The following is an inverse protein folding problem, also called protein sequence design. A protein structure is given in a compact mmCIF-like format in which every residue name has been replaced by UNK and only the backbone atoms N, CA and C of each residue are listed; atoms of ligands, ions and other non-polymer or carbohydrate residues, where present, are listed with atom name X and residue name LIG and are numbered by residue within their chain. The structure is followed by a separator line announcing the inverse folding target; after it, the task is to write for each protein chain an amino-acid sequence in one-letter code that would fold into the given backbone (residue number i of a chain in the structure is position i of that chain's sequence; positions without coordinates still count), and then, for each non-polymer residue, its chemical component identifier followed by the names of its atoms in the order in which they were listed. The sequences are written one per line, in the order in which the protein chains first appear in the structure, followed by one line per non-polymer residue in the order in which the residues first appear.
data_IF_954996275407
#
_entry.id   IF_954996275407
#
_cell.length_a   1.000
_cell.length_b   1.000
_cell.length_c   1.000
_cell.angle_alpha   90.00
_cell.angle_beta   90.00
_cell.angle_gamma   90.00
#
_symmetry.space_group_name_H-M   'P 1'
#
loop_
_entity.id
_entity.type
_entity.pdbx_description
1 polymer ?
#
# COMPACT_ATOMS: atom_id res chain seq x y z
N UNK A 1 -29.18 -13.00 43.30
CA UNK A 1 -29.15 -11.60 43.18
C UNK A 1 -27.43 -11.60 42.73
N UNK A 2 -26.97 -11.80 42.14
CA UNK A 2 -25.61 -12.22 42.16
C UNK A 2 -24.95 -10.63 41.00
N UNK A 3 -23.91 -9.99 41.72
CA UNK A 3 -23.25 -8.52 41.44
C UNK A 3 -22.25 -8.71 40.36
N UNK A 4 -22.73 -8.23 39.57
CA UNK A 4 -21.72 -8.25 38.69
C UNK A 4 -20.67 -7.23 38.54
N UNK A 5 -19.80 -7.49 39.35
CA UNK A 5 -18.45 -6.28 39.51
C UNK A 5 -17.58 -7.08 38.73
N UNK A 6 -17.35 -7.71 38.45
CA UNK A 6 -16.35 -8.53 37.51
C UNK A 6 -16.01 -7.85 36.02
N UNK A 7 -16.20 -6.69 35.67
CA UNK A 7 -15.96 -6.32 34.50
C UNK A 7 -14.80 -5.02 34.06
N UNK A 8 -14.50 -4.77 35.10
CA UNK A 8 -13.43 -3.51 34.73
C UNK A 8 -11.86 -4.39 34.31
N UNK A 9 -11.74 -5.59 34.91
CA UNK A 9 -10.05 -5.78 35.15
C UNK A 9 -9.72 -6.31 33.40
N UNK A 10 -10.45 -7.30 32.65
CA UNK A 10 -9.72 -7.97 31.51
C UNK A 10 -10.10 -6.49 30.51
N UNK A 11 -10.99 -5.62 30.53
CA UNK A 11 -10.71 -4.55 29.63
C UNK A 11 -9.62 -3.64 29.50
N UNK A 12 -9.38 -3.30 31.24
CA UNK A 12 -7.94 -2.68 31.11
C UNK A 12 -6.53 -3.17 30.82
N UNK A 13 -6.38 -4.46 31.09
CA UNK A 13 -5.44 -5.65 30.68
C UNK A 13 -5.26 -5.34 29.44
N UNK A 14 -6.22 -5.34 28.97
CA UNK A 14 -6.16 -5.27 26.87
C UNK A 14 -5.66 -4.17 26.16
N UNK A 15 -6.34 -2.85 27.10
CA UNK A 15 -5.81 -1.67 26.83
C UNK A 15 -4.67 -1.60 26.99
N UNK A 16 -3.71 -1.96 28.10
CA UNK A 16 -2.27 -1.59 28.42
C UNK A 16 -1.93 -2.89 27.96
N UNK A 17 -2.23 -3.92 26.91
CA UNK A 17 -1.37 -4.72 26.25
C UNK A 17 -1.20 -4.19 24.93
N UNK A 18 -2.52 -3.66 24.44
CA UNK A 18 -2.30 -2.79 23.29
C UNK A 18 -1.64 -1.83 22.94
N UNK A 19 -1.54 -1.15 24.07
CA UNK A 19 -0.86 0.53 24.47
C UNK A 19 0.51 -0.20 24.35
N UNK A 20 0.72 -1.25 24.67
CA UNK A 20 1.93 -1.62 24.63
C UNK A 20 2.64 -2.09 23.44
N UNK A 21 1.78 -2.74 22.87
CA UNK A 21 2.05 -3.14 21.68
C UNK A 21 2.25 -2.33 20.07
N UNK A 22 1.23 -1.07 20.44
CA UNK A 22 1.64 0.26 19.68
C UNK A 22 2.93 0.50 19.87
N UNK A 23 3.34 1.08 21.41
CA UNK A 23 4.33 1.47 21.64
C UNK A 23 6.05 0.77 21.62
N UNK A 24 5.69 -0.56 21.27
CA UNK A 24 6.32 -1.13 20.86
C UNK A 24 7.02 -1.13 19.00
N UNK A 25 5.66 -1.25 18.35
CA UNK A 25 5.96 -1.13 17.02
C UNK A 25 5.90 0.35 16.59
N UNK A 26 5.64 1.44 17.58
CA UNK A 26 6.21 3.19 16.89
C UNK A 26 8.09 2.98 17.27
N UNK A 27 8.19 2.26 18.16
CA UNK A 27 9.67 2.66 18.68
C UNK A 27 10.61 1.47 17.24
N UNK A 28 10.08 0.54 17.38
CA UNK A 28 10.42 -0.51 16.06
C UNK A 28 10.62 0.52 14.78
N UNK A 29 9.23 0.92 14.34
CA UNK A 29 9.24 1.79 12.68
C UNK A 29 9.97 3.08 13.21
N UNK A 30 10.37 3.64 14.36
CA UNK A 30 11.84 4.76 13.89
C UNK A 30 13.27 4.35 14.21
N UNK A 31 12.98 3.20 14.59
CA UNK A 31 14.49 2.36 14.70
C UNK A 31 14.63 2.29 13.14
N UNK A 32 13.82 1.07 13.04
CA UNK A 32 14.02 0.77 11.44
C UNK A 32 13.17 0.68 10.72
N UNK A 33 13.01 1.58 9.44
CA UNK A 33 11.92 2.11 9.06
C UNK A 33 12.67 1.96 7.94
N UNK A 34 11.16 1.56 6.77
CA UNK A 34 11.91 0.91 5.54
C UNK A 34 12.24 1.88 4.56
N UNK A 35 13.38 0.65 4.27
CA UNK A 35 14.83 1.17 3.41
C UNK A 35 14.52 0.74 1.89
N UNK A 36 14.08 -0.11 1.26
CA UNK A 36 13.63 -0.72 -0.15
C UNK A 36 14.89 -1.95 -0.18
N UNK A 37 15.10 -2.64 0.65
CA UNK A 37 15.99 -3.63 0.76
C UNK A 37 15.26 -5.00 1.35
N UNK A 38 15.11 -5.70 0.32
CA UNK A 38 14.71 -7.37 0.69
C UNK A 38 15.35 -8.01 1.81
N UNK A 39 14.57 -8.72 3.01
CA UNK A 39 14.98 -9.51 4.01
C UNK A 39 14.40 -10.74 4.26
N UNK A 40 14.56 -11.35 5.00
CA UNK A 40 14.98 -13.09 5.37
C UNK A 40 13.08 -13.23 5.10
N UNK A 41 13.08 -14.36 4.20
CA UNK A 41 11.75 -15.31 3.43
C UNK A 41 10.84 -14.87 4.65
N UNK A 42 10.74 -15.32 5.86
CA UNK A 42 9.59 -15.84 6.75
C UNK A 42 9.26 -14.58 7.15
N UNK A 43 9.69 -13.30 7.28
CA UNK A 43 9.38 -11.75 7.80
C UNK A 43 8.41 -11.36 6.27
N UNK A 44 8.93 -12.18 5.06
CA UNK A 44 8.23 -11.61 3.70
C UNK A 44 6.86 -12.39 3.88
N UNK A 45 7.41 -13.66 3.81
CA UNK A 45 5.43 -14.75 4.05
C UNK A 45 4.82 -14.39 5.40
N UNK A 46 4.94 -13.76 5.95
CA UNK A 46 4.16 -13.18 7.30
C UNK A 46 3.62 -11.96 6.51
N UNK A 47 4.30 -11.19 6.26
CA UNK A 47 3.75 -9.62 5.71
C UNK A 47 3.14 -9.58 4.53
N UNK A 48 3.05 -10.78 3.41
CA UNK A 48 2.01 -10.79 2.77
C UNK A 48 0.61 -11.57 3.34
N UNK A 49 0.28 -11.23 4.09
CA UNK A 49 -0.81 -11.47 4.60
C UNK A 49 -1.67 -9.84 4.97
N UNK A 50 -0.52 -8.62 5.17
CA UNK A 50 -1.57 -7.58 5.35
C UNK A 50 -2.51 -7.00 4.47
N UNK A 51 -2.18 -7.23 2.81
CA UNK A 51 -3.40 -7.06 2.45
C UNK A 51 -4.90 -7.54 2.65
N UNK A 52 -4.65 -8.86 3.14
CA UNK A 52 -5.62 -9.45 3.66
C UNK A 52 -6.54 -9.13 4.86
N UNK A 53 -5.20 -8.95 6.10
CA UNK A 53 -5.63 -8.31 7.03
C UNK A 53 -6.26 -6.92 7.21
N UNK A 54 -6.20 -6.00 6.32
CA UNK A 54 -6.49 -4.63 6.39
C UNK A 54 -8.01 -4.73 5.77
N UNK A 55 -8.69 -5.76 5.89
CA UNK A 55 -10.00 -5.36 5.45
C UNK A 55 -10.67 -5.42 7.01
N UNK A 56 -10.03 -6.23 7.79
CA UNK A 56 -10.84 -6.24 8.97
C UNK A 56 -11.10 -5.22 9.62
N UNK A 57 -9.80 -4.10 9.91
CA UNK A 57 -10.17 -2.82 10.62
C UNK A 57 -11.13 -1.71 9.34
N UNK A 58 -10.67 -1.88 8.38
CA UNK A 58 -11.24 -0.99 7.06
C UNK A 58 -13.15 -1.32 7.58
N UNK A 59 -13.61 -2.26 7.72
CA UNK A 59 -15.27 -3.17 7.98
C UNK A 59 -15.83 -2.32 9.27
N UNK A 60 -14.52 -2.86 10.57
CA UNK A 60 -15.28 -2.62 11.77
C UNK A 60 -15.11 -1.29 12.25
N UNK A 61 -14.13 -0.38 11.72
CA UNK A 61 -14.33 0.69 12.06
C UNK A 61 -15.17 1.74 11.24
N UNK A 62 -15.37 1.27 10.27
CA UNK A 62 -16.89 1.63 9.41
C UNK A 62 -18.27 1.39 9.74
N UNK A 63 -17.82 0.24 10.37
CA UNK A 63 -19.45 -0.42 11.28
C UNK A 63 -19.90 0.47 12.40
N UNK A 64 -18.73 0.94 13.34
CA UNK A 64 -18.99 1.09 14.62
C UNK A 64 -19.78 2.31 14.87
N UNK A 65 -20.10 3.62 13.75
CA UNK A 65 -20.41 4.95 13.22
C UNK A 65 -21.90 4.16 13.49
N UNK A 66 -21.89 2.90 12.53
CA UNK A 66 -23.59 2.78 12.12
C UNK A 66 -24.10 2.26 13.33
N UNK A 67 -23.24 1.28 13.93
CA UNK A 67 -23.91 0.77 15.40
C UNK A 67 -24.21 2.37 16.19
N UNK A 68 -23.69 2.96 16.49
CA UNK A 68 -23.62 4.16 16.92
C UNK A 68 -25.02 5.37 16.42
N UNK A 69 -25.41 5.06 15.79
CA UNK A 69 -26.52 6.31 15.17
C UNK A 69 -27.87 4.97 15.18
N UNK A 70 -27.74 3.83 14.50
CA UNK A 70 -28.75 2.92 14.72
C UNK A 70 -28.88 2.69 16.23
N UNK A 71 -27.62 2.34 17.35
CA UNK A 71 -28.19 2.46 18.74
C UNK A 71 -28.75 3.65 18.88
N UNK A 72 -28.79 4.89 18.50
CA UNK A 72 -29.53 5.93 19.30
C UNK A 72 -30.96 5.87 19.40
N UNK A 73 -31.60 5.18 18.61
CA UNK A 73 -32.99 4.80 18.36
C UNK A 73 -33.54 4.03 20.03
N UNK A 74 -34.47 4.13 20.47
CA UNK A 74 -35.05 3.15 21.01
C UNK A 74 -35.10 1.84 20.93
N UNK A 75 -35.93 1.07 19.90
CA UNK A 75 -35.67 0.11 19.42
C UNK A 75 -34.43 -0.47 19.53
N UNK A 76 -33.41 -0.23 19.55
CA UNK A 76 -31.89 -0.42 18.98
C UNK A 76 -30.92 -0.18 19.44
N UNK A 77 -31.54 0.57 20.64
CA UNK A 77 -30.45 0.83 21.54
C UNK A 77 -29.20 0.05 22.44
N UNK A 78 -29.57 -1.55 22.21
CA UNK A 78 -28.83 -2.75 22.54
C UNK A 78 -27.35 -2.42 21.55
N UNK A 79 -27.43 -1.86 20.19
CA UNK A 79 -26.85 -1.59 19.25
C UNK A 79 -25.41 -0.98 19.79
N UNK A 80 -25.39 0.01 20.95
CA UNK A 80 -24.55 0.59 21.61
C UNK A 80 -23.84 -0.52 22.29
N UNK A 81 -24.27 -1.50 23.21
CA UNK A 81 -23.28 -2.90 23.25
C UNK A 81 -22.32 -3.00 22.69
N UNK A 82 -22.88 -3.89 21.38
CA UNK A 82 -22.54 -4.20 20.11
C UNK A 82 -21.36 -3.13 19.38
N UNK A 83 -21.45 -2.36 19.72
CA UNK A 83 -20.64 -1.42 19.00
C UNK A 83 -19.18 -0.75 20.01
N UNK A 84 -19.02 -1.15 21.12
CA UNK A 84 -18.33 -1.04 22.07
C UNK A 84 -17.39 -2.67 21.97
N UNK A 85 -17.92 -3.59 21.81
CA UNK A 85 -17.02 -4.94 21.32
C UNK A 85 -16.89 -4.77 20.04
N UNK A 86 -17.39 -4.01 18.47
CA UNK A 86 -16.53 -3.97 17.52
C UNK A 86 -15.50 -3.00 17.61
N UNK A 87 -15.76 -1.82 17.81
CA UNK A 87 -14.29 -1.19 18.01
C UNK A 87 -13.28 -1.71 19.36
N UNK A 88 -13.57 -2.26 19.97
CA UNK A 88 -12.38 -2.82 20.74
C UNK A 88 -11.66 -4.27 19.50
N UNK A 89 -12.29 -4.63 19.08
CA UNK A 89 -11.97 -5.77 17.88
C UNK A 89 -11.20 -4.90 16.62
N UNK A 90 -11.99 -4.12 16.16
CA UNK A 90 -10.85 -3.11 15.41
C UNK A 90 -10.25 -2.34 15.63
N UNK A 91 -10.12 -2.42 16.97
CA UNK A 91 -8.44 -1.62 17.65
C UNK A 91 -7.44 -2.90 17.85
N UNK A 92 -8.06 -4.12 17.91
CA UNK A 92 -6.56 -5.29 17.69
C UNK A 92 -6.29 -5.86 16.85
N UNK A 93 -7.21 -6.06 15.88
CA UNK A 93 -7.33 -6.28 14.23
C UNK A 93 -6.42 -4.89 13.58
N UNK A 94 -6.86 -3.99 13.71
CA UNK A 94 -6.03 -2.62 13.68
C UNK A 94 -4.33 -2.85 13.66
N UNK A 95 -4.00 -3.52 15.23
CA UNK A 95 -2.47 -3.63 15.65
C UNK A 95 -2.08 -4.42 14.77
N UNK A 96 -2.45 -5.98 14.76
CA UNK A 96 -2.20 -6.36 13.92
C UNK A 96 -1.83 -5.96 12.60
N UNK A 97 -2.61 -5.56 11.46
CA UNK A 97 -2.54 -5.13 10.42
C UNK A 97 -1.16 -4.13 10.53
N UNK A 98 -1.11 -3.36 11.17
CA UNK A 98 0.16 -2.06 11.58
C UNK A 98 1.08 -3.04 11.96
N UNK A 99 1.18 -4.09 12.30
CA UNK A 99 2.32 -4.55 12.73
C UNK A 99 3.09 -5.58 11.53
N UNK A 100 2.10 -6.34 10.93
CA UNK A 100 2.13 -7.15 9.63
C UNK A 100 2.51 -6.07 8.15
N UNK A 101 2.31 -4.95 8.18
CA UNK A 101 2.49 -4.30 7.36
C UNK A 101 3.62 -3.49 7.31
N UNK A 102 3.92 -2.92 8.60
CA UNK A 102 5.34 -2.63 8.71
C UNK A 102 6.83 -3.78 8.62
N UNK A 103 6.37 -5.30 9.00
CA UNK A 103 7.14 -6.37 8.68
C UNK A 103 7.05 -6.67 7.05
N UNK A 104 6.25 -6.06 6.04
CA UNK A 104 6.14 -6.31 5.15
C UNK A 104 6.82 -5.01 4.22
N UNK A 105 6.53 -3.74 4.92
CA UNK A 105 7.25 -2.41 4.40
C UNK A 105 8.59 -3.03 4.70
N UNK A 106 9.29 -3.65 5.45
CA UNK A 106 10.79 -3.69 5.77
C UNK A 106 11.08 -4.49 5.32
N UNK A 107 10.81 -5.65 4.59
CA UNK A 107 11.43 -7.16 4.20
C UNK A 107 11.08 -7.11 2.69
N UNK A 108 9.85 -6.14 2.19
CA UNK A 108 9.42 -6.63 0.88
C UNK A 108 10.20 -5.82 -0.42
N UNK A 109 11.00 -5.41 -0.01
CA UNK A 109 11.88 -3.92 -0.55
C UNK A 109 11.16 -2.86 -1.26
N UNK A 110 9.93 -2.50 0.08
CA UNK A 110 9.13 -1.03 -0.09
C UNK A 110 10.12 -0.25 0.39
N UNK A 111 10.04 0.93 -0.57
CA UNK A 111 11.06 2.37 0.30
C UNK A 111 10.20 3.31 -0.27
N UNK A 112 10.55 4.63 0.30
CA UNK A 112 9.78 6.05 -0.46
C UNK A 112 9.28 6.78 1.00
N UNK A 113 8.84 7.89 0.35
CA UNK A 113 7.61 8.82 1.51
C UNK A 113 6.28 8.47 1.29
N UNK A 114 5.81 7.61 -0.13
CA UNK A 114 4.37 6.80 0.27
C UNK A 114 3.79 5.73 1.30
N UNK A 115 5.78 4.86 1.41
CA UNK A 115 5.47 3.79 2.10
C UNK A 115 5.68 3.95 3.79
N UNK A 116 6.40 4.81 3.86
CA UNK A 116 6.89 5.78 5.52
C UNK A 116 5.39 6.27 5.98
N UNK A 117 5.08 7.09 4.95
CA UNK A 117 3.14 7.80 5.27
C UNK A 117 2.56 6.64 5.57
N UNK A 118 2.25 6.10 4.59
CA UNK A 118 1.10 4.83 4.84
C UNK A 118 1.58 4.11 5.74
N UNK A 119 2.41 3.54 6.41
CA UNK A 119 3.12 2.95 7.56
C UNK A 119 2.53 3.74 8.51
N UNK A 120 2.92 5.15 9.17
CA UNK A 120 2.32 5.60 10.03
C UNK A 120 0.64 5.99 10.14
N UNK A 121 0.39 6.05 8.86
CA UNK A 121 -1.05 6.32 8.52
C UNK A 121 -1.67 4.81 9.62
N UNK A 122 -1.17 4.38 9.17
CA UNK A 122 -1.66 2.70 9.85
C UNK A 122 -1.42 2.39 11.58
N UNK A 123 -0.42 3.07 11.79
CA UNK A 123 0.14 3.09 13.22
C UNK A 123 -0.83 4.13 14.00
N UNK A 124 -0.61 4.99 13.50
CA UNK A 124 -1.97 6.06 14.00
C UNK A 124 -3.35 5.82 13.64
N UNK A 125 -3.72 4.90 12.86
CA UNK A 125 -5.23 4.95 12.99
C UNK A 125 -5.47 3.33 13.96
N UNK A 126 -4.79 2.73 14.53
CA UNK A 126 -4.58 1.63 15.57
C UNK A 126 -4.58 2.42 16.93
N UNK A 127 -3.77 3.43 16.95
CA UNK A 127 -3.49 3.99 18.04
C UNK A 127 -5.15 5.10 18.45
N UNK A 128 -5.32 5.29 17.09
CA UNK A 128 -6.51 6.25 17.62
C UNK A 128 -7.88 5.30 17.88
N UNK A 129 -8.26 4.45 17.14
CA UNK A 129 -9.13 3.47 17.57
C UNK A 129 -8.93 2.45 18.98
N UNK A 130 -7.56 2.39 19.57
CA UNK A 130 -7.25 1.95 20.99
C UNK A 130 -7.71 2.74 21.50
N UNK A 131 -7.66 4.25 21.29
CA UNK A 131 -7.49 5.46 22.26
C UNK A 131 -9.43 5.72 22.47
N UNK A 132 -9.96 5.78 21.68
CA UNK A 132 -11.29 5.58 21.18
C UNK A 132 -12.13 4.17 22.42
N UNK A 133 -11.64 3.18 21.86
CA UNK A 133 -12.39 2.17 22.79
C UNK A 133 -11.83 2.06 24.33
N UNK A 134 -11.06 2.59 24.67
CA UNK A 134 -10.26 2.65 26.06
C UNK A 134 -11.13 4.51 26.71
N UNK A 135 -11.05 5.58 25.90
CA UNK A 135 -12.08 6.41 26.12
C UNK A 135 -13.63 6.14 26.31
N UNK A 136 -13.63 4.69 24.94
CA UNK A 136 -15.54 4.81 25.12
C UNK A 136 -15.52 3.33 26.85
N UNK A 137 -14.89 2.73 27.04
CA UNK A 137 -14.82 2.27 28.10
C UNK A 137 -15.12 3.12 29.34
N UNK A 138 -14.13 3.97 29.53
CA UNK A 138 -14.64 4.65 30.95
C UNK A 138 -15.04 6.12 30.69
N UNK A 139 -15.78 6.10 29.90
CA UNK A 139 -17.06 7.33 29.37
C UNK A 139 -18.31 7.38 30.21
N UNK A 140 -18.75 5.67 30.58
CA UNK A 140 -19.62 5.72 31.28
C UNK A 140 -20.89 7.22 31.92
N UNK A 141 -21.28 7.62 30.60
CA UNK A 141 -22.18 8.69 30.38
C UNK A 141 -21.77 10.16 30.78
N UNK A 142 -20.55 10.18 31.17
CA UNK A 142 -19.73 11.19 31.37
C UNK A 142 -20.03 12.40 29.98
N UNK A 143 -20.24 14.04 30.24
CA UNK A 143 -20.19 14.57 28.82
C UNK A 143 -19.18 14.64 28.35
N UNK A 144 -18.10 15.40 28.79
CA UNK A 144 -16.80 15.69 28.32
C UNK A 144 -15.93 14.12 27.80
N UNK A 145 -16.04 13.19 28.17
CA UNK A 145 -15.74 11.52 28.12
C UNK A 145 -16.31 10.98 26.72
N UNK A 146 -17.49 11.82 26.62
CA UNK A 146 -18.36 11.24 25.14
C UNK A 146 -18.27 11.99 24.31
N UNK A 147 -17.59 13.31 24.62
CA UNK A 147 -17.40 14.44 23.70
C UNK A 147 -15.78 13.81 23.16
N UNK A 148 -15.29 13.33 23.82
CA UNK A 148 -14.01 12.68 23.17
C UNK A 148 -13.50 11.64 22.66
N UNK A 149 -14.47 10.53 22.82
CA UNK A 149 -14.89 9.44 22.44
C UNK A 149 -15.42 9.60 21.02
N UNK A 150 -16.70 10.72 20.25
CA UNK A 150 -16.58 10.92 19.22
C UNK A 150 -16.21 11.68 18.55
N UNK A 151 -14.87 12.42 19.11
CA UNK A 151 -14.41 13.26 18.26
C UNK A 151 -13.34 12.06 17.63
N UNK A 152 -12.17 11.15 18.86
CA UNK A 152 -11.45 9.78 18.21
C UNK A 152 -12.59 9.03 16.98
N UNK A 153 -13.51 8.85 17.72
CA UNK A 153 -14.56 8.40 16.24
C UNK A 153 -14.61 8.82 15.05
N UNK A 154 -14.75 10.11 14.81
CA UNK A 154 -15.09 11.17 14.16
C UNK A 154 -13.29 11.13 12.91
N UNK A 155 -12.20 11.44 13.79
CA UNK A 155 -10.70 11.17 13.28
C UNK A 155 -10.32 10.14 12.63
N UNK A 156 -10.90 8.94 13.08
CA UNK A 156 -10.45 7.69 12.89
C UNK A 156 -11.01 7.51 11.54
N UNK A 157 -12.07 8.07 10.82
CA UNK A 157 -12.58 7.76 9.60
C UNK A 157 -11.98 8.52 8.01
N UNK A 158 -11.40 9.83 8.32
CA UNK A 158 -10.95 10.39 7.11
C UNK A 158 -9.30 9.58 7.37
N UNK A 159 -8.84 9.84 8.68
CA UNK A 159 -7.67 9.02 8.58
C UNK A 159 -7.14 7.27 8.17
N UNK A 160 -8.78 6.76 8.22
CA UNK A 160 -8.68 5.43 7.43
C UNK A 160 -9.17 5.94 5.90
N UNK A 161 -10.13 6.25 5.59
CA UNK A 161 -9.58 6.82 4.05
C UNK A 161 -8.54 7.67 3.68
N UNK A 162 -7.41 8.37 4.51
CA UNK A 162 -6.32 8.71 3.73
C UNK A 162 -5.39 7.47 3.65
N UNK A 163 -5.49 6.71 4.46
CA UNK A 163 -4.49 5.34 5.17
C UNK A 163 -4.81 4.36 3.93
N UNK A 164 -5.98 3.87 3.54
CA UNK A 164 -6.16 3.17 2.80
C UNK A 164 -6.17 3.74 1.19
N UNK A 165 -6.49 4.73 0.87
CA UNK A 165 -5.63 5.47 -0.47
C UNK A 165 -4.37 5.24 -0.54
N UNK A 166 -3.52 5.51 0.41
CA UNK A 166 -1.87 5.25 0.56
C UNK A 166 -2.04 4.23 -0.04
N UNK A 167 -2.37 3.11 0.63
CA UNK A 167 -2.22 1.66 0.43
C UNK A 167 -2.78 0.99 -1.09
N UNK A 168 -3.84 1.77 -1.56
CA UNK A 168 -4.30 1.96 -3.05
C UNK A 168 -3.14 2.17 -4.06
N UNK A 169 -2.71 3.14 -3.78
CA UNK A 169 -1.48 3.84 -4.49
C UNK A 169 -0.12 3.07 -4.98
N UNK A 170 -0.10 1.96 -3.12
CA UNK A 170 1.32 1.23 -3.32
C UNK A 170 0.88 0.03 -4.46
N UNK A 171 -0.37 -0.31 -4.70
CA UNK A 171 -0.81 -1.57 -5.07
C UNK A 171 -0.60 -1.56 -6.65
N UNK A 172 -1.73 -0.45 -6.84
CA UNK A 172 -2.22 -0.60 -7.89
C UNK A 172 -2.04 1.24 -8.81
N UNK A 173 -1.11 1.92 -8.32
CA UNK A 173 -0.47 3.08 -8.69
C UNK A 173 -1.37 4.12 -8.16
N UNK A 174 -1.18 5.31 -8.51
CA UNK A 174 -1.64 6.63 -8.42
C UNK A 174 -2.91 7.34 -8.74
N UNK A 175 -3.32 6.66 -10.22
CA UNK A 175 -4.23 6.73 -10.56
C UNK A 175 -5.62 6.19 -10.73
N UNK A 176 -5.07 4.89 -10.22
CA UNK A 176 -6.20 3.23 -10.13
C UNK A 176 -7.72 4.23 -10.15
N UNK A 177 -8.35 4.69 -8.59
CA UNK A 177 -8.81 5.64 -8.62
C UNK A 177 -10.10 6.27 -9.36
N UNK A 178 -9.37 7.57 -9.87
CA UNK A 178 -9.42 8.42 -11.18
C UNK A 178 -9.16 8.49 -12.16
N UNK A 179 -8.71 7.14 -13.17
CA UNK A 179 -8.73 7.06 -14.31
C UNK A 179 -9.94 6.78 -15.20
N UNK A 180 -10.88 6.45 -14.55
CA UNK A 180 -11.98 6.40 -15.24
C UNK A 180 -13.22 6.77 -14.63
N UNK A 181 -12.49 7.85 -13.88
CA UNK A 181 -13.84 8.79 -13.16
C UNK A 181 -14.71 9.47 -14.33
N UNK A 182 -15.94 10.31 -14.56
CA UNK A 182 -16.64 10.85 -14.63
C UNK A 182 -15.99 11.92 -15.21
N UNK A 183 -16.21 12.97 -16.25
CA UNK A 183 -15.66 14.22 -16.50
C UNK A 183 -16.36 14.87 -15.44
N UNK A 184 -17.82 15.07 -15.19
CA UNK A 184 -18.70 15.47 -14.18
C UNK A 184 -18.45 15.79 -12.75
N UNK A 185 -18.17 14.29 -12.32
CA UNK A 185 -17.55 14.20 -11.48
C UNK A 185 -16.36 14.65 -11.00
N UNK A 186 -15.47 14.63 -11.61
CA UNK A 186 -13.68 15.04 -11.93
C UNK A 186 -14.04 16.65 -11.45
N UNK A 187 -14.84 17.25 -12.21
CA UNK A 187 -14.52 18.69 -12.13
C UNK A 187 -15.62 18.58 -10.61
N UNK A 188 -16.73 18.36 -10.07
CA UNK A 188 -17.15 19.06 -8.93
C UNK A 188 -16.40 18.54 -7.90
N UNK A 189 -15.26 17.56 -8.00
CA UNK A 189 -14.43 16.98 -7.12
C UNK A 189 -13.08 18.06 -7.19
N UNK A 190 -13.01 18.64 -7.69
CA UNK A 190 -11.91 19.40 -8.43
C UNK A 190 -10.68 18.39 -8.24
N UNK A 191 -10.45 17.10 -9.07
CA UNK A 191 -10.02 16.22 -9.28
C UNK A 191 -9.48 16.52 -11.06
N UNK A 192 -7.98 16.91 -10.85
CA UNK A 192 -7.09 16.79 -12.25
C UNK A 192 -7.29 15.31 -12.84
N UNK A 193 -7.49 16.20 -14.38
CA UNK A 193 -6.96 15.09 -15.22
C UNK A 193 -5.95 14.11 -15.41
N UNK A 194 -6.05 12.98 -14.71
CA UNK A 194 -4.34 12.08 -14.75
C UNK A 194 -3.71 12.97 -15.89
N UNK A 195 -2.68 13.38 -15.45
CA UNK A 195 -2.00 14.22 -16.85
C UNK A 195 -1.58 12.76 -17.46
N UNK A 196 -1.35 11.99 -18.78
CA UNK A 196 -0.51 11.36 -19.56
C UNK A 196 0.41 12.03 -18.57
N UNK A 197 1.25 10.68 -18.06
CA UNK A 197 2.37 11.07 -17.59
C UNK A 197 3.22 11.02 -18.10
N UNK A 198 4.08 11.79 -18.12
CA UNK A 198 4.85 12.20 -18.80
C UNK A 198 6.00 11.38 -19.27
N UNK A 199 5.38 10.31 -20.72
CA UNK A 199 6.46 10.23 -21.29
C UNK A 199 7.79 10.87 -21.71
N UNK A 200 8.89 10.88 -20.77
CA UNK A 200 9.96 11.05 -20.58
C UNK A 200 9.88 12.46 -21.90
N UNK A 201 9.99 13.77 -21.21
CA UNK A 201 9.34 14.98 -21.87
C UNK A 201 10.48 14.61 -23.27
N UNK A 202 9.64 14.58 -24.36
CA UNK A 202 10.32 14.26 -25.57
C UNK A 202 10.46 16.23 -25.89
N UNK A 203 11.79 16.29 -25.23
CA UNK A 203 12.83 17.82 -25.47
C UNK A 203 12.56 18.09 -27.21
N UNK A 204 11.77 18.58 -27.85
CA UNK A 204 11.58 18.53 -29.66
C UNK A 204 11.53 17.70 -30.05
N UNK A 205 10.55 17.77 -31.20
CA UNK A 205 10.36 16.43 -32.01
C UNK A 205 11.55 15.77 -32.83
N UNK A 206 12.52 16.64 -32.87
CA UNK A 206 14.13 16.37 -32.89
C UNK A 206 14.76 15.42 -32.51
N UNK A 207 14.26 14.77 -30.80
CA UNK A 207 14.67 14.00 -30.08
C UNK A 207 13.99 12.52 -29.65
N UNK A 208 13.00 12.19 -30.40
CA UNK A 208 12.02 11.51 -30.29
C UNK A 208 12.97 9.95 -30.47
N UNK A 209 13.52 9.16 -29.66
CA UNK A 209 14.06 7.79 -29.18
C UNK A 209 13.45 6.58 -29.53
N UNK A 210 13.40 5.57 -29.57
CA UNK A 210 12.80 4.44 -29.28
C UNK A 210 12.52 4.28 -27.86
N UNK A 211 13.50 4.74 -26.92
CA UNK A 211 14.19 4.45 -25.77
C UNK A 211 12.21 5.59 -24.97
N UNK A 212 12.73 6.48 -25.63
CA UNK A 212 11.28 7.87 -24.75
C UNK A 212 10.42 7.29 -25.38
N UNK A 213 10.24 6.91 -26.85
CA UNK A 213 8.21 6.55 -27.21
C UNK A 213 7.68 5.63 -27.32
N UNK A 214 8.48 4.15 -27.21
CA UNK A 214 8.41 2.99 -26.96
C UNK A 214 8.66 2.44 -25.77
N UNK A 215 9.46 2.39 -25.33
CA UNK A 215 10.52 1.81 -24.51
C UNK A 215 10.16 1.51 -22.96
N UNK A 216 10.61 3.11 -22.81
CA UNK A 216 10.02 3.53 -21.76
C UNK A 216 8.17 3.75 -21.45
N UNK A 217 7.37 3.66 -22.07
CA UNK A 217 6.35 3.54 -21.82
C UNK A 217 5.62 2.51 -21.57
N UNK A 218 6.22 1.33 -22.35
CA UNK A 218 5.84 -0.06 -21.93
C UNK A 218 6.50 -0.04 -20.37
N UNK A 219 7.57 -0.10 -19.86
CA UNK A 219 8.16 -0.91 -18.73
C UNK A 219 7.71 0.53 -17.68
N UNK A 220 6.51 1.76 -17.85
CA UNK A 220 6.16 2.44 -16.86
C UNK A 220 5.23 1.54 -16.90
N UNK A 221 4.31 0.72 -17.75
CA UNK A 221 2.90 0.55 -17.83
C UNK A 221 2.82 -1.33 -17.18
N UNK A 222 4.16 -1.57 -17.35
CA UNK A 222 4.12 -3.02 -17.10
C UNK A 222 5.41 -3.35 -15.91
N UNK A 223 6.21 -2.84 -15.98
CA UNK A 223 7.34 -3.22 -14.70
C UNK A 223 7.42 -1.89 -13.64
N UNK A 224 7.39 -0.95 -13.88
CA UNK A 224 7.78 0.21 -12.43
C UNK A 224 6.87 0.53 -11.54
N UNK A 225 5.62 -0.33 -11.42
CA UNK A 225 4.82 -0.93 -10.15
C UNK A 225 5.68 -1.56 -9.35
N UNK A 226 6.63 -2.58 -9.69
CA UNK A 226 6.94 -3.35 -8.69
C UNK A 226 8.55 -2.68 -8.69
N UNK A 227 9.39 -2.00 -10.39
CA UNK A 227 10.75 -1.87 -9.89
C UNK A 227 10.57 -0.48 -10.61
N UNK A 228 10.29 0.74 -9.33
CA UNK A 228 10.23 1.66 -9.30
C UNK A 228 10.54 2.68 -8.36
N UNK A 229 10.20 4.11 -7.90
CA UNK A 229 10.78 4.62 -6.97
C UNK A 229 10.29 4.16 -5.44
N UNK A 230 8.98 3.86 -5.95
CA UNK A 230 8.20 3.50 -4.86
C UNK A 230 8.20 1.64 -3.76
N UNK A 231 8.67 1.02 -4.96
CA UNK A 231 9.05 -0.16 -4.83
C UNK A 231 10.01 -0.77 -5.76
N UNK A 232 11.18 -1.21 -4.93
CA UNK A 232 12.34 -1.46 -5.76
C UNK A 232 12.53 -2.97 -5.86
N UNK A 233 11.91 -4.07 -6.18
CA UNK A 233 11.99 -5.50 -5.81
C UNK A 233 13.73 -5.90 -6.68
N UNK A 234 13.94 -6.77 -6.20
CA UNK A 234 15.54 -7.06 -6.42
C UNK A 234 16.44 -6.02 -6.54
N UNK A 235 16.52 -4.63 -6.31
CA UNK A 235 17.61 -3.50 -6.01
C UNK A 235 17.04 -2.72 -7.82
N UNK A 236 16.40 -3.39 -8.38
CA UNK A 236 16.45 -2.88 -9.78
C UNK A 236 15.29 -2.09 -10.13
N UNK A 237 15.69 -0.64 -10.83
CA UNK A 237 14.99 0.47 -10.95
C UNK A 237 14.88 0.38 -12.60
N UNK A 238 13.72 0.47 -12.86
CA UNK A 238 13.13 0.68 -14.37
C UNK A 238 12.40 1.88 -14.74
N UNK A 239 12.52 3.19 -14.00
CA UNK A 239 11.73 3.79 -14.21
C UNK A 239 12.62 5.52 -15.04
N UNK A 240 13.54 4.84 -15.12
CA UNK A 240 14.93 5.90 -15.28
C UNK A 240 15.74 4.56 -16.52
N UNK A 241 16.45 4.93 -17.74
CA UNK A 241 17.41 4.39 -18.29
C UNK A 241 18.37 4.11 -17.59
N UNK A 242 19.27 5.26 -16.72
CA UNK A 242 20.24 4.97 -15.97
C UNK A 242 20.21 4.11 -15.19
N UNK A 243 19.22 4.16 -13.95
CA UNK A 243 18.15 2.51 -13.38
C UNK A 243 18.25 1.24 -14.46
N UNK A 244 17.41 1.25 -15.02
CA UNK A 244 17.85 0.21 -16.45
C UNK A 244 19.04 -0.42 -16.38
N UNK A 245 19.68 0.74 -16.80
CA UNK A 245 20.71 -0.14 -17.01
C UNK A 245 21.98 -0.67 -16.21
N UNK A 246 21.78 0.39 -14.89
CA UNK A 246 22.35 -0.33 -13.45
C UNK A 246 22.43 -1.09 -13.14
N UNK A 247 21.01 -2.36 -13.68
CA UNK A 247 20.60 -3.45 -12.81
C UNK A 247 20.17 -3.60 -11.76
N UNK A 248 19.61 -4.28 -11.08
CA UNK A 248 19.94 -5.27 -9.62
C UNK A 248 20.73 -5.70 -8.88
N UNK A 249 19.76 -6.43 -7.87
CA UNK A 249 21.01 -7.31 -6.70
C UNK A 249 21.87 -8.30 -7.17
N UNK A 250 21.25 -9.00 -7.91
CA UNK A 250 21.80 -9.83 -8.99
C UNK A 250 22.63 -9.45 -10.00
N UNK A 251 23.22 -8.03 -10.59
CA UNK A 251 23.84 -7.51 -11.71
C UNK A 251 22.66 -6.87 -12.44
N UNK A 252 23.53 -6.94 -14.11
CA UNK A 252 22.78 -6.43 -15.03
C UNK A 252 21.72 -7.24 -15.11
N UNK A 253 20.46 -6.25 -15.93
CA UNK A 253 19.67 -6.94 -16.37
C UNK A 253 19.46 -7.15 -18.37
N UNK A 254 20.44 -5.93 -18.55
CA UNK A 254 20.53 -5.65 -20.29
C UNK A 254 21.33 -5.64 -20.37
N UNK A 255 21.91 -6.79 -21.41
CA UNK A 255 22.92 -7.45 -22.09
C UNK A 255 23.44 -6.50 -23.60
N UNK A 256 23.60 -5.32 -23.45
CA UNK A 256 23.33 -4.72 -25.10
C UNK A 256 23.88 -5.67 -26.16
N UNK A 257 22.97 -5.65 -27.37
CA UNK A 257 23.43 -6.72 -28.60
C UNK A 257 23.06 -7.82 -28.33
N UNK A 258 22.44 -8.13 -27.00
CA UNK A 258 22.73 -9.57 -26.49
C UNK A 258 21.14 -10.28 -25.74
N UNK A 259 19.97 -10.03 -26.29
CA UNK A 259 18.57 -9.95 -25.98
C UNK A 259 18.69 -11.36 -25.28
N UNK A 260 18.84 -12.55 -25.67
CA UNK A 260 19.21 -14.01 -25.30
C UNK A 260 19.96 -13.94 -24.17
N UNK A 261 21.16 -13.05 -23.80
CA UNK A 261 21.99 -13.21 -22.73
C UNK A 261 21.15 -11.88 -21.52
N UNK A 262 20.14 -11.07 -21.98
CA UNK A 262 19.79 -10.01 -20.68
C UNK A 262 18.20 -10.73 -20.35
N UNK A 263 18.99 -10.44 -19.10
CA UNK A 263 17.82 -11.24 -17.86
C UNK A 263 16.07 -11.03 -17.46
N UNK A 264 16.24 -10.01 -18.53
CA UNK A 264 14.66 -9.32 -18.52
C UNK A 264 13.82 -9.84 -19.93
N UNK A 265 14.93 -10.65 -20.79
CA UNK A 265 14.33 -11.34 -21.93
C UNK A 265 14.33 -12.44 -21.80
N UNK A 266 14.79 -13.37 -20.95
CA UNK A 266 14.47 -14.14 -20.05
C UNK A 266 13.73 -14.19 -18.80
N UNK A 267 13.29 -13.54 -18.34
CA UNK A 267 12.08 -13.46 -17.34
C UNK A 267 10.78 -13.16 -18.04
N UNK A 268 10.56 -12.29 -19.19
CA UNK A 268 9.21 -11.92 -20.01
C UNK A 268 8.75 -13.24 -20.98
N UNK A 269 9.60 -14.29 -20.95
CA UNK A 269 9.63 -15.57 -22.17
C UNK A 269 9.34 -16.73 -21.14
N UNK A 270 9.58 -16.38 -19.82
CA UNK A 270 9.18 -17.85 -19.05
C UNK A 270 7.63 -18.05 -19.20
N UNK A 271 7.48 -19.67 -19.09
CA UNK A 271 6.00 -20.00 -18.60
C UNK A 271 5.34 -18.85 -17.35
N UNK A 272 3.95 -19.00 -17.22
CA UNK A 272 3.51 -17.63 -16.55
C UNK A 272 3.21 -18.59 -15.68
N UNK A 273 3.43 -19.96 -14.94
CA UNK A 273 3.41 -20.27 -13.52
C UNK A 273 4.98 -20.88 -13.40
N UNK A 274 6.09 -20.30 -13.75
CA UNK A 274 7.55 -20.01 -13.55
C UNK A 274 7.46 -19.30 -12.67
N UNK A 275 8.32 -19.33 -11.31
CA UNK A 275 8.51 -18.85 -10.39
C UNK A 275 9.26 -17.04 -10.43
N UNK A 276 10.31 -17.27 -11.66
CA UNK A 276 10.98 -16.18 -12.06
C UNK A 276 10.09 -15.51 -13.22
N UNK A 277 9.24 -16.06 -13.85
CA UNK A 277 7.94 -15.09 -14.58
C UNK A 277 7.95 -13.85 -14.32
N UNK A 278 7.99 -12.59 -15.52
CA UNK A 278 7.85 -11.15 -15.16
C UNK A 278 7.08 -10.94 -16.58
N UNK A 279 5.83 -10.04 -16.05
CA UNK A 279 5.12 -9.81 -14.43
C UNK A 279 4.73 -10.85 -13.75
N UNK A 280 5.18 -10.86 -12.43
CA UNK A 280 4.88 -11.62 -11.36
C UNK A 280 3.30 -11.37 -10.86
N UNK A 281 2.73 -12.42 -10.20
CA UNK A 281 1.94 -11.88 -9.22
C UNK A 281 -0.12 -11.89 -10.12
N UNK A 282 0.17 -12.69 -11.17
CA UNK A 282 -0.98 -12.51 -11.88
C UNK A 282 -1.34 -11.58 -12.45
N UNK A 283 -0.36 -10.82 -13.09
CA UNK A 283 0.25 -9.48 -13.79
C UNK A 283 -0.19 -10.26 -15.26
N UNK A 284 -0.93 -9.79 -16.27
CA UNK A 284 -1.17 -9.94 -17.59
C UNK A 284 -0.16 -9.86 -18.10
N UNK A 285 0.57 -11.23 -18.87
CA UNK A 285 1.75 -10.98 -19.94
C UNK A 285 1.55 -10.23 -20.84
N UNK A 286 3.24 -9.74 -20.82
CA UNK A 286 3.60 -9.07 -21.85
C UNK A 286 3.41 -9.48 -23.72
N UNK A 287 2.45 -8.96 -24.44
CA UNK A 287 2.11 -9.27 -25.93
C UNK A 287 3.38 -9.76 -26.77
N UNK A 288 2.76 -10.71 -27.63
CA UNK A 288 4.66 -11.04 -28.10
C UNK A 288 4.89 -10.00 -29.14
N UNK A 289 4.33 -8.90 -29.42
CA UNK A 289 4.57 -7.60 -29.94
C UNK A 289 5.79 -7.06 -28.93
N UNK A 290 5.38 -6.61 -27.36
CA UNK A 290 5.83 -6.26 -26.54
C UNK A 290 6.92 -6.53 -26.29
N UNK A 291 6.92 -8.18 -26.44
CA UNK A 291 8.28 -8.98 -25.92
C UNK A 291 9.09 -8.58 -27.10
N UNK A 292 9.15 -8.77 -28.43
CA UNK A 292 9.53 -8.40 -29.72
C UNK A 292 10.11 -7.14 -29.57
N UNK A 293 9.55 -6.09 -29.30
CA UNK A 293 9.64 -4.36 -29.23
C UNK A 293 11.08 -4.52 -28.00
N UNK A 294 11.48 -5.46 -26.62
CA UNK A 294 12.18 -5.07 -26.00
C UNK A 294 13.27 -5.79 -26.33
N UNK A 295 13.16 -7.29 -27.34
CA UNK A 295 14.21 -7.72 -27.96
C UNK A 295 14.81 -6.88 -28.96
N UNK A 296 14.07 -6.62 -29.85
CA UNK A 296 14.59 -5.85 -30.92
C UNK A 296 15.85 -4.46 -30.46
N UNK A 297 14.88 -3.89 -29.25
CA UNK A 297 15.69 -2.37 -29.18
C UNK A 297 17.30 -3.28 -28.30
N UNK A 298 16.78 -3.92 -27.97
CA UNK A 298 18.16 -4.83 -26.97
C UNK A 298 19.47 -5.39 -27.87
N UNK A 299 18.84 -6.10 -29.51
CA UNK A 299 19.52 -6.27 -30.05
C UNK A 299 20.12 -5.34 -31.09
N UNK A 300 19.96 -3.91 -30.83
CA UNK A 300 20.23 -2.78 -31.52
C UNK A 300 21.21 -1.85 -30.61
N UNK A 301 21.39 -2.61 -29.21
CA UNK A 301 22.45 -1.95 -28.40
C UNK A 301 21.88 -1.12 -27.13
N UNK A 302 20.10 -1.31 -26.97
CA UNK A 302 19.57 -0.80 -25.87
C UNK A 302 20.26 0.80 -25.60
N UNK A 303 20.26 1.34 -26.77
CA UNK A 303 20.69 2.96 -26.32
C UNK A 303 19.31 3.36 -25.82
N UNK A 304 19.63 4.64 -25.19
CA UNK A 304 18.29 5.94 -25.34
C UNK A 304 18.70 6.66 -26.49
N UNK A 305 19.73 6.98 -27.31
CA UNK A 305 19.20 7.61 -28.12
C UNK A 305 19.08 7.47 -29.84
N UNK A 306 18.50 5.89 -29.84
CA UNK A 306 18.72 5.17 -31.21
C UNK A 306 16.80 6.06 -31.59
N UNK A 307 17.06 6.15 -32.78
CA UNK A 307 15.98 7.43 -33.49
C UNK A 307 14.61 6.16 -33.46
N UNK A 308 13.52 6.87 -33.04
CA UNK A 308 12.44 6.41 -33.34
C UNK A 308 11.81 6.34 -34.84
N UNK A 309 12.01 5.11 -35.69
CA UNK A 309 11.38 4.94 -36.98
C UNK A 309 10.02 5.10 -36.78
#
# INVERSE_FOLDING_TARGET
MASSKEKPFWGAVLTWIGSAAIAALFLAALQRPPDGTERAELAQFIGRFHPLLVHGPIALILLVPILEIAGAFPRTRHLRAAAGFVLGLAAAVAIGAALDGWLLARSGGYGGNLVVSHMWGGISLAAVSLAAAGVRRVSAGRPPRVAAYRLLLASAIPLLVWTSHGGGELSHGDTFLTQYMPDGLRSFLGVAKPKPRPVLAVQSPASATLYSTRIAPLLDQRCVSCHGPKKTKGGLRMDSYAGLMKGGEDGPVIAPWQPLKSEICRRITLEPDDDDFMPSGGKKPLSPDEVKLIQDWIAAGASDRQPAE
#
